data_IF_326007155011
#
_entry.id   IF_326007155011
#
_cell.length_a   1.000
_cell.length_b   1.000
_cell.length_c   1.000
_cell.angle_alpha   90.00
_cell.angle_beta   90.00
_cell.angle_gamma   90.00
#
_symmetry.space_group_name_H-M   'P 1'
#
loop_
_entity.id
_entity.type
_entity.pdbx_description
1 polymer ?
#
# COMPACT_ATOMS: atom_id res chain seq x y z
N UNK A 1 14.46 -14.26 -10.45
CA UNK A 1 13.14 -14.98 -10.26
C UNK A 1 12.89 -13.74 -10.30
N UNK A 2 12.61 -12.80 -9.65
CA UNK A 2 11.66 -11.28 -9.10
C UNK A 2 12.57 -10.74 -9.82
N UNK A 3 13.58 -10.11 -9.91
CA UNK A 3 14.51 -9.39 -10.75
C UNK A 3 14.42 -9.02 -12.08
N UNK A 4 14.19 -10.47 -12.74
CA UNK A 4 14.11 -10.82 -14.19
C UNK A 4 12.71 -10.22 -14.62
N UNK A 5 11.65 -10.71 -13.75
CA UNK A 5 10.13 -10.47 -14.13
C UNK A 5 9.87 -8.60 -14.05
N UNK A 6 10.57 -8.08 -12.62
CA UNK A 6 10.04 -6.74 -12.58
C UNK A 6 10.92 -5.92 -14.01
N UNK A 7 12.00 -6.47 -13.91
CA UNK A 7 12.55 -5.48 -15.37
C UNK A 7 12.11 -6.00 -16.41
N UNK A 8 11.21 -6.85 -16.67
CA UNK A 8 10.65 -7.36 -18.09
C UNK A 8 9.44 -6.34 -18.08
N UNK A 9 8.87 -5.74 -17.20
CA UNK A 9 7.60 -5.01 -16.81
C UNK A 9 7.93 -4.03 -18.19
N UNK A 10 6.92 -3.38 -18.89
CA UNK A 10 6.72 -2.57 -20.06
C UNK A 10 6.67 -0.97 -19.76
N UNK A 11 6.51 -1.20 -18.37
CA UNK A 11 6.42 0.54 -17.78
C UNK A 11 7.40 0.59 -16.75
N UNK A 12 8.26 1.67 -16.30
CA UNK A 12 8.69 2.21 -15.45
C UNK A 12 8.19 2.19 -13.96
N UNK A 13 9.00 1.21 -13.11
CA UNK A 13 8.77 1.35 -11.80
C UNK A 13 9.65 1.93 -10.73
N UNK A 14 8.94 1.61 -9.29
CA UNK A 14 9.73 2.58 -8.53
C UNK A 14 10.21 0.89 -7.29
N UNK A 15 10.86 0.92 -6.44
CA UNK A 15 11.09 -0.16 -5.43
C UNK A 15 10.84 0.63 -4.06
N UNK A 16 10.34 0.02 -2.67
CA UNK A 16 10.60 0.88 -1.76
C UNK A 16 10.90 -0.73 -0.70
N UNK A 17 11.41 -0.15 0.73
CA UNK A 17 11.75 -1.14 1.44
C UNK A 17 10.53 -1.09 2.10
N UNK A 18 10.17 -2.78 1.74
CA UNK A 18 9.85 -2.96 3.51
C UNK A 18 10.51 -4.09 4.52
N UNK A 19 9.50 -4.73 5.53
CA UNK A 19 10.58 -4.51 6.70
C UNK A 19 10.99 -6.37 6.32
N UNK A 20 11.05 -6.99 5.35
CA UNK A 20 11.60 -8.61 4.98
C UNK A 20 12.68 -8.19 4.36
N UNK A 21 12.79 -6.98 3.48
CA UNK A 21 13.96 -7.07 2.38
C UNK A 21 14.91 -6.26 3.33
N UNK A 22 16.25 -6.82 2.51
CA UNK A 22 17.57 -6.92 2.73
C UNK A 22 17.99 -6.06 2.01
N UNK A 23 18.73 -4.73 2.70
CA UNK A 23 19.43 -3.70 1.83
C UNK A 23 20.76 -3.74 0.86
N UNK A 24 21.14 -4.93 1.55
CA UNK A 24 22.48 -5.64 0.61
C UNK A 24 21.99 -6.35 -0.53
N UNK A 25 20.84 -7.79 0.06
CA UNK A 25 20.41 -8.00 -1.33
C UNK A 25 20.29 -6.83 -2.59
N UNK A 26 19.04 -5.79 -2.00
CA UNK A 26 18.60 -5.37 -2.96
C UNK A 26 19.32 -4.48 -3.95
N UNK A 27 20.52 -4.01 -2.89
CA UNK A 27 21.67 -3.16 -4.07
C UNK A 27 22.11 -3.78 -4.93
N UNK A 28 22.50 -5.55 -4.50
CA UNK A 28 23.52 -6.34 -5.63
C UNK A 28 21.85 -6.42 -6.85
N UNK A 29 21.41 -6.95 -6.36
CA UNK A 29 20.09 -7.07 -7.74
C UNK A 29 19.66 -5.50 -8.10
N UNK A 30 19.42 -4.80 -7.75
CA UNK A 30 18.91 -3.70 -8.66
C UNK A 30 20.12 -2.49 -8.64
N UNK A 31 21.03 -2.50 -9.39
CA UNK A 31 22.35 -1.58 -9.24
C UNK A 31 21.85 -0.03 -10.38
N UNK A 32 20.36 -0.26 -10.20
CA UNK A 32 20.30 1.62 -11.34
C UNK A 32 19.23 2.30 -9.48
N UNK A 33 18.73 1.64 -8.60
CA UNK A 33 18.33 2.17 -6.97
C UNK A 33 19.26 3.20 -6.49
N UNK A 34 19.10 4.20 -6.74
CA UNK A 34 19.87 5.17 -5.74
C UNK A 34 18.71 5.42 -4.66
N UNK A 35 20.20 5.20 -3.88
CA UNK A 35 19.83 5.79 -2.02
C UNK A 35 20.19 6.84 -1.39
N UNK A 36 19.76 7.23 -0.85
CA UNK A 36 20.22 8.83 -0.33
C UNK A 36 21.98 8.43 0.21
N UNK A 37 22.25 9.58 0.88
CA UNK A 37 23.83 9.88 1.68
C UNK A 37 23.80 9.06 2.62
N UNK A 38 22.68 8.68 3.32
CA UNK A 38 22.73 8.25 4.94
C UNK A 38 22.41 6.16 4.42
N UNK A 39 22.40 6.16 2.95
CA UNK A 39 22.34 4.71 2.48
C UNK A 39 20.77 4.20 2.66
N UNK A 40 19.69 5.23 3.11
CA UNK A 40 17.91 4.87 2.89
C UNK A 40 17.36 4.95 1.74
N UNK A 41 16.54 3.81 0.89
CA UNK A 41 16.03 3.91 0.21
C UNK A 41 14.73 4.73 -0.22
N UNK A 42 14.70 6.31 -0.26
CA UNK A 42 13.98 7.05 -0.71
C UNK A 42 13.83 7.79 -1.41
N UNK A 43 12.59 8.51 -1.95
CA UNK A 43 12.77 8.48 -3.25
C UNK A 43 11.61 9.98 -3.61
N UNK A 44 12.12 10.92 -4.19
CA UNK A 44 11.07 11.72 -4.53
C UNK A 44 10.94 11.55 -6.33
N UNK A 45 9.85 11.33 -7.00
CA UNK A 45 9.71 10.74 -8.16
C UNK A 45 8.99 11.98 -8.92
N UNK A 46 9.19 12.54 -10.18
CA UNK A 46 8.16 13.57 -10.58
C UNK A 46 7.17 12.87 -11.80
N UNK A 47 5.96 13.10 -11.56
CA UNK A 47 4.78 12.40 -12.23
C UNK A 47 3.62 13.48 -13.00
N UNK A 48 3.13 13.43 -14.08
CA UNK A 48 2.17 14.13 -14.80
C UNK A 48 1.27 14.92 -13.61
N UNK A 49 0.97 13.60 -12.36
CA UNK A 49 -0.02 13.93 -11.60
C UNK A 49 0.37 14.38 -10.11
N UNK A 50 1.29 14.58 -10.01
CA UNK A 50 1.84 15.51 -8.76
C UNK A 50 3.04 14.44 -8.55
N UNK A 51 4.10 14.78 -8.02
CA UNK A 51 5.39 13.76 -6.89
C UNK A 51 4.61 12.59 -6.19
N UNK A 52 5.73 11.64 -6.41
CA UNK A 52 5.53 10.32 -5.40
C UNK A 52 6.83 10.36 -4.67
N UNK A 53 6.30 10.54 -3.48
CA UNK A 53 7.07 10.63 -2.31
C UNK A 53 7.03 9.36 -1.57
N UNK A 54 8.36 8.26 -1.89
CA UNK A 54 8.88 7.27 -1.66
C UNK A 54 9.70 7.33 -0.39
N UNK A 55 9.27 6.56 0.74
CA UNK A 55 9.91 6.73 2.36
C UNK A 55 10.55 5.37 2.59
N UNK A 56 11.69 5.26 3.36
CA UNK A 56 11.95 3.83 3.70
C UNK A 56 11.62 3.92 5.26
N UNK A 57 10.82 3.21 5.48
CA UNK A 57 10.49 2.82 7.56
C UNK A 57 11.42 1.90 7.83
N UNK A 58 11.94 1.09 7.24
CA UNK A 58 12.54 -0.27 7.51
C UNK A 58 13.74 0.26 8.43
N UNK A 59 12.88 -0.98 9.89
CA UNK A 59 14.11 -0.39 11.32
C UNK A 59 15.18 -1.43 10.47
N UNK A 60 16.24 -0.93 11.65
CA UNK A 60 17.39 -2.12 11.18
C UNK A 60 17.53 -3.40 11.65
N UNK A 61 16.44 -3.54 12.85
CA UNK A 61 16.20 -4.64 13.32
C UNK A 61 15.00 -4.63 13.42
N UNK A 62 14.35 -6.23 13.56
CA UNK A 62 12.97 -6.36 13.39
C UNK A 62 12.01 -5.84 12.37
N UNK A 63 10.74 -6.00 12.71
CA UNK A 63 9.79 -6.28 11.57
C UNK A 63 8.95 -4.94 11.83
N UNK A 64 9.23 -3.90 12.39
CA UNK A 64 8.91 -2.74 12.65
C UNK A 64 9.49 -1.87 11.95
N UNK A 65 8.71 -0.46 11.86
CA UNK A 65 9.13 1.09 11.46
C UNK A 65 9.64 1.65 12.13
N UNK A 66 10.47 2.18 11.77
CA UNK A 66 11.18 3.38 12.28
C UNK A 66 11.42 4.76 11.45
N UNK A 67 11.45 5.78 12.11
CA UNK A 67 11.52 6.94 11.62
C UNK A 67 12.83 7.91 12.32
N UNK A 68 14.17 7.44 11.53
CA UNK A 68 14.84 8.86 12.77
C UNK A 68 15.47 9.64 12.28
N UNK A 69 15.83 10.82 13.13
CA UNK A 69 16.27 12.37 12.25
C UNK A 69 16.31 12.42 10.56
N UNK A 70 17.19 11.61 10.82
CA UNK A 70 18.18 11.73 9.31
C UNK A 70 16.53 11.92 8.43
N UNK A 71 15.67 10.38 8.66
CA UNK A 71 14.54 10.59 7.48
C UNK A 71 13.33 11.43 8.04
N UNK A 72 12.87 11.91 9.04
CA UNK A 72 12.61 13.07 9.20
C UNK A 72 12.51 14.15 8.40
N UNK A 73 14.33 14.80 8.90
CA UNK A 73 15.22 16.11 7.87
C UNK A 73 14.69 15.69 5.96
N UNK A 74 15.04 14.39 5.71
CA UNK A 74 14.73 14.55 4.27
C UNK A 74 12.71 14.70 4.13
N UNK A 75 12.26 13.84 4.89
CA UNK A 75 10.65 13.95 4.51
C UNK A 75 10.54 15.44 4.30
N UNK A 76 10.79 16.54 5.51
CA UNK A 76 10.69 17.94 5.79
C UNK A 76 11.25 18.98 4.65
N UNK A 77 12.20 18.47 4.25
CA UNK A 77 12.79 19.31 3.13
C UNK A 77 12.19 18.75 1.91
N UNK A 78 11.91 17.25 1.62
CA UNK A 78 11.17 17.08 0.62
C UNK A 78 9.97 17.92 0.14
N UNK A 79 9.00 17.99 1.31
CA UNK A 79 7.43 17.73 1.64
C UNK A 79 7.60 19.45 1.20
N UNK A 80 8.88 20.32 1.42
CA UNK A 80 8.82 21.71 1.52
C UNK A 80 9.64 22.17 0.57
N UNK A 81 10.00 21.20 -0.48
CA UNK A 81 10.12 21.65 -1.54
C UNK A 81 9.56 21.63 -2.98
N UNK A 82 8.65 20.99 -2.75
CA UNK A 82 6.92 20.74 -3.27
C UNK A 82 6.61 21.95 -4.60
N UNK A 83 6.20 21.88 -5.45
CA UNK A 83 5.72 22.62 -6.15
C UNK A 83 4.14 22.45 -5.96
N UNK A 84 3.70 21.30 -6.24
CA UNK A 84 2.19 20.76 -5.88
C UNK A 84 2.14 19.66 -4.76
N UNK A 85 0.64 19.38 -4.70
CA UNK A 85 0.46 17.99 -3.94
C UNK A 85 0.74 17.07 -4.32
N UNK A 86 0.91 15.81 -3.54
CA UNK A 86 1.37 14.21 -4.35
C UNK A 86 1.26 13.31 -2.99
N UNK A 87 1.32 11.99 -3.41
CA UNK A 87 1.23 11.12 -3.05
C UNK A 87 2.39 10.36 -2.40
N UNK A 88 2.31 10.21 -0.71
CA UNK A 88 2.94 9.79 0.06
C UNK A 88 3.21 8.42 0.14
N UNK A 89 3.90 7.67 0.19
CA UNK A 89 4.16 6.17 -0.18
C UNK A 89 4.95 5.64 1.30
N UNK A 90 4.73 4.65 2.46
CA UNK A 90 5.37 4.33 3.18
C UNK A 90 4.92 2.73 3.19
N UNK A 91 5.64 1.95 3.96
CA UNK A 91 5.44 0.43 4.01
C UNK A 91 4.93 0.68 4.95
N UNK A 92 5.46 0.80 6.60
CA UNK A 92 4.64 1.24 7.74
C UNK A 92 3.53 1.98 8.16
N UNK A 93 2.62 2.08 8.20
CA UNK A 93 1.64 2.53 8.80
C UNK A 93 2.62 3.66 10.35
N UNK A 94 1.69 4.78 10.40
CA UNK A 94 2.97 5.61 11.43
C UNK A 94 1.29 5.44 12.80
N UNK A 95 0.36 4.69 12.25
CA UNK A 95 -0.79 4.51 13.33
C UNK A 95 -1.54 2.78 13.41
N UNK A 96 -2.13 2.94 14.68
CA UNK A 96 -2.87 1.96 14.76
C UNK A 96 -4.03 1.22 13.80
N UNK A 97 -4.24 -0.02 13.18
CA UNK A 97 -4.94 -0.52 12.04
C UNK A 97 -6.00 -1.17 12.97
N UNK A 98 -6.50 -1.52 14.21
CA UNK A 98 -7.25 -1.85 15.59
C UNK A 98 -6.63 -3.26 14.94
N UNK A 99 -5.72 -4.06 14.89
CA UNK A 99 -5.40 -5.06 15.01
C UNK A 99 -4.04 -5.77 15.94
N UNK A 100 -4.17 -5.83 16.76
CA UNK A 100 -3.19 -5.80 17.84
C UNK A 100 -1.68 -6.11 17.37
N UNK A 101 -1.93 -7.12 16.90
CA UNK A 101 -0.47 -7.75 16.37
C UNK A 101 0.02 -7.12 14.97
N UNK A 102 -0.67 -6.57 14.65
CA UNK A 102 -0.20 -5.73 13.63
C UNK A 102 0.28 -4.09 13.96
N UNK A 103 -0.31 -3.98 14.89
CA UNK A 103 -0.11 -2.32 15.37
C UNK A 103 1.29 -2.79 16.51
N UNK A 104 1.53 -3.67 16.66
CA UNK A 104 2.83 -3.93 17.67
C UNK A 104 4.36 -3.52 16.53
N UNK A 105 3.84 -4.05 15.22
CA UNK A 105 4.67 -3.79 14.42
C UNK A 105 4.78 -2.61 13.31
N UNK A 106 3.80 -2.01 13.93
CA UNK A 106 3.46 -0.03 13.16
C UNK A 106 5.03 0.46 13.19
N UNK A 107 5.01 1.69 12.45
CA UNK A 107 5.97 2.41 12.60
C UNK A 107 6.00 2.96 14.03
N UNK A 108 7.08 3.34 14.64
CA UNK A 108 7.23 3.65 16.11
C UNK A 108 7.21 5.20 16.39
N UNK A 109 7.84 5.81 15.10
CA UNK A 109 8.24 7.40 15.31
C UNK A 109 6.82 8.26 15.03
N UNK A 110 5.47 7.05 15.34
CA UNK A 110 3.98 7.98 14.77
C UNK A 110 4.13 9.32 15.17
N UNK A 111 4.26 9.08 16.48
CA UNK A 111 4.13 10.72 17.42
C UNK A 111 5.28 12.03 16.91
N UNK A 112 6.12 11.79 16.08
CA UNK A 112 7.65 12.55 15.47
C UNK A 112 6.97 12.77 14.43
N UNK A 113 6.17 11.48 13.02
CA UNK A 113 5.99 11.63 12.11
C UNK A 113 4.37 13.03 12.21
N UNK A 114 3.83 12.43 12.61
CA UNK A 114 2.54 13.49 12.21
C UNK A 114 2.62 14.69 12.79
N UNK A 115 3.29 15.27 13.32
CA UNK A 115 3.52 17.30 13.34
C UNK A 115 4.01 17.29 12.16
N UNK A 116 5.06 16.80 11.70
CA UNK A 116 5.69 17.16 10.72
C UNK A 116 4.93 17.14 9.11
N UNK A 117 3.91 15.28 9.49
CA UNK A 117 2.84 15.88 8.08
C UNK A 117 1.86 16.83 8.45
N UNK A 118 1.69 17.35 9.32
CA UNK A 118 0.71 18.76 9.64
C UNK A 118 1.41 19.72 9.35
N UNK A 119 2.47 20.07 9.11
CA UNK A 119 3.05 21.14 9.40
C UNK A 119 2.86 21.38 7.24
N UNK A 120 2.84 20.36 7.07
CA UNK A 120 2.85 19.90 4.82
C UNK A 120 1.72 19.52 4.47
N UNK A 121 0.63 19.48 5.25
CA UNK A 121 -1.09 19.06 5.07
C UNK A 121 -1.44 19.43 3.48
N UNK A 122 -1.16 20.51 2.77
CA UNK A 122 -1.44 21.25 1.65
C UNK A 122 -0.69 20.59 0.54
N UNK A 123 0.83 19.65 1.15
CA UNK A 123 1.47 19.07 0.17
C UNK A 123 1.04 17.08 -0.23
N UNK A 124 0.18 17.07 0.51
CA UNK A 124 -0.33 15.11 0.90
C UNK A 124 -1.73 14.91 0.33
N UNK A 125 -1.44 14.68 -0.62
CA UNK A 125 -3.06 14.82 -1.11
C UNK A 125 -3.47 13.06 -0.85
N UNK A 126 -2.66 11.79 -0.60
CA UNK A 126 -3.04 10.92 -0.09
C UNK A 126 -1.82 9.83 0.36
N UNK A 127 -2.44 9.31 1.60
CA UNK A 127 -0.87 8.32 1.86
C UNK A 127 -1.19 6.37 1.19
N UNK A 128 -0.50 5.69 0.96
CA UNK A 128 -0.15 4.57 0.52
C UNK A 128 0.24 4.28 1.14
N UNK A 129 -0.04 2.64 1.92
CA UNK A 129 0.38 1.66 2.98
C UNK A 129 1.00 0.33 2.21
N UNK A 130 1.62 -0.18 2.78
CA UNK A 130 1.45 -1.57 2.82
C UNK A 130 1.78 -2.59 4.20
N UNK A 131 2.50 -3.45 4.52
CA UNK A 131 2.91 -3.87 5.93
C UNK A 131 1.36 -5.14 6.26
N UNK A 132 0.43 -4.76 6.26
CA UNK A 132 -0.36 -4.94 6.81
C UNK A 132 -1.45 -6.67 6.23
N UNK A 133 -0.86 -6.40 4.76
CA UNK A 133 -1.37 -7.66 3.67
C UNK A 133 -3.22 -7.16 3.69
N UNK A 134 -3.55 -6.51 4.12
CA UNK A 134 -5.35 -6.00 3.76
C UNK A 134 -5.05 -4.91 2.89
N UNK A 135 -6.82 -4.81 2.92
CA UNK A 135 -7.62 -3.32 2.48
C UNK A 135 -7.78 -3.22 3.31
N UNK A 136 -7.35 -2.08 3.48
CA UNK A 136 -7.87 -0.94 4.83
C UNK A 136 -7.93 0.67 4.00
N UNK A 137 -9.37 1.37 4.39
CA UNK A 137 -9.22 2.66 3.75
C UNK A 137 -9.94 3.59 5.29
N UNK A 138 -9.02 4.56 5.04
CA UNK A 138 -9.66 5.82 6.39
C UNK A 138 -9.21 6.59 6.17
N UNK A 139 -9.62 7.26 7.54
CA UNK A 139 -8.62 8.85 7.68
C UNK A 139 -7.63 9.06 9.06
N UNK A 140 -6.67 9.66 8.77
CA UNK A 140 -6.29 9.57 9.94
C UNK A 140 -5.30 11.11 9.96
N UNK A 141 -5.98 11.96 11.16
CA UNK A 141 -5.44 13.08 11.95
C UNK A 141 -5.93 14.06 9.99
N UNK A 142 -6.79 13.64 9.52
CA UNK A 142 -7.38 14.65 8.84
C UNK A 142 -6.54 14.00 6.68
N UNK A 143 -5.92 13.36 7.01
CA UNK A 143 -5.11 12.04 5.83
C UNK A 143 -6.03 11.11 5.52
N UNK A 144 -6.27 11.17 4.24
CA UNK A 144 -7.00 9.97 3.88
C UNK A 144 -6.11 9.01 3.41
N UNK A 145 -6.25 7.25 3.96
CA UNK A 145 -5.43 6.87 3.10
C UNK A 145 -5.76 5.69 2.73
N UNK A 146 -5.11 4.69 2.09
CA UNK A 146 -5.48 3.14 1.51
C UNK A 146 -4.18 2.24 1.89
N UNK A 147 -4.62 0.91 2.32
CA UNK A 147 -3.47 -0.43 2.34
C UNK A 147 -3.91 -1.26 1.12
N UNK A 148 -2.75 -1.99 0.54
CA UNK A 148 -2.92 -2.69 -0.60
C UNK A 148 -3.08 -4.43 -0.20
N UNK A 149 -2.93 -5.79 -0.47
CA UNK A 149 -3.20 -7.05 -0.20
C UNK A 149 -1.84 -7.30 -0.48
N UNK A 150 -1.23 -8.24 -0.08
CA UNK A 150 0.30 -8.53 -0.55
C UNK A 150 -0.17 -9.62 -1.67
N UNK A 151 1.05 -9.83 -2.21
CA UNK A 151 1.00 -10.52 -3.44
C UNK A 151 1.04 -12.52 -3.42
N UNK A 152 1.85 -12.79 -1.56
CA UNK A 152 2.30 -14.15 -1.08
C UNK A 152 0.75 -14.32 -0.23
N UNK A 153 0.62 -13.70 1.02
CA UNK A 153 -0.70 -14.19 1.89
C UNK A 153 -0.87 -13.14 2.50
N UNK A 154 -2.03 -13.18 2.99
CA UNK A 154 -2.98 -11.92 3.68
C UNK A 154 -2.77 -12.10 5.39
N UNK A 155 -3.25 -11.11 5.93
CA UNK A 155 -3.20 -11.25 7.12
C UNK A 155 -4.97 -11.30 7.61
N UNK A 156 -5.64 -12.22 8.55
CA UNK A 156 -6.75 -12.02 8.88
C UNK A 156 -7.05 -11.13 9.44
N UNK A 157 -8.98 -10.51 9.81
CA UNK A 157 -9.31 -9.30 10.48
C UNK A 157 -9.56 -9.93 12.02
N UNK A 158 -8.42 -9.89 12.95
CA UNK A 158 -8.30 -10.13 14.02
C UNK A 158 -8.42 -9.22 15.25
N UNK A 159 -9.59 -8.26 15.60
CA UNK A 159 -9.81 -6.88 16.24
C UNK A 159 -9.64 -7.58 17.44
N UNK A 160 -10.14 -8.98 17.71
CA UNK A 160 -9.69 -9.08 19.25
C UNK A 160 -8.75 -10.23 20.01
N UNK A 161 -7.80 -10.25 18.50
CA UNK A 161 -6.43 -11.59 18.69
C UNK A 161 -5.72 -10.69 19.57
N UNK A 162 -4.51 -11.94 20.04
CA UNK A 162 -3.46 -11.89 20.69
C UNK A 162 -2.36 -10.75 19.80
N UNK A 163 -1.93 -9.92 20.79
CA UNK A 163 -0.86 -8.90 20.06
C UNK A 163 0.16 -9.80 19.45
N UNK A 164 0.85 -10.89 20.03
CA UNK A 164 1.71 -12.03 19.69
C UNK A 164 1.81 -12.70 18.94
N UNK A 165 0.41 -12.61 18.35
CA UNK A 165 -0.11 -13.84 16.92
C UNK A 165 -0.50 -13.39 15.48
N UNK A 166 0.90 -12.76 14.35
CA UNK A 166 -0.25 -12.73 13.60
C UNK A 166 -0.80 -14.06 13.15
N UNK A 167 -1.93 -14.02 12.72
CA UNK A 167 -3.08 -14.63 12.02
C UNK A 167 -3.15 -14.17 10.42
N UNK A 168 -2.64 -15.60 9.37
CA UNK A 168 -2.30 -15.36 8.22
C UNK A 168 -3.83 -16.12 7.38
N UNK A 169 -3.84 -15.96 6.06
CA UNK A 169 -4.32 -16.86 5.32
C UNK A 169 -4.21 -16.36 3.81
N UNK A 170 -4.91 -17.64 3.01
CA UNK A 170 -4.67 -17.53 1.38
C UNK A 170 -5.53 -16.89 0.83
N UNK A 171 -6.28 -15.91 1.29
CA UNK A 171 -7.18 -15.25 0.20
C UNK A 171 -6.13 -14.51 -0.74
N UNK A 172 -6.92 -14.96 -2.23
CA UNK A 172 -6.44 -14.29 -3.43
C UNK A 172 -5.46 -13.06 -3.37
N UNK A 173 -4.32 -13.03 -3.71
CA UNK A 173 -3.78 -11.85 -4.10
C UNK A 173 -3.54 -10.45 -4.49
N UNK A 174 -4.10 -9.47 -4.46
CA UNK A 174 -4.05 -8.11 -5.51
C UNK A 174 -3.36 -7.40 -5.31
N UNK A 175 -3.43 -6.27 -6.45
CA UNK A 175 -3.00 -5.18 -6.76
C UNK A 175 -3.50 -3.99 -6.74
N UNK A 176 -3.20 -2.79 -6.35
CA UNK A 176 -3.66 -2.07 -6.29
C UNK A 176 -3.94 -0.90 -7.54
N UNK A 177 -4.65 -0.63 -7.74
CA UNK A 177 -4.81 0.68 -9.17
C UNK A 177 -4.97 1.93 -8.85
N UNK A 178 -4.51 3.17 -8.91
CA UNK A 178 -5.00 3.98 -8.16
C UNK A 178 -4.77 5.01 -9.88
N UNK A 179 -6.18 5.59 -9.66
CA UNK A 179 -6.80 6.79 -10.60
C UNK A 179 -6.40 8.28 -9.70
N UNK A 180 -5.66 8.41 -10.68
CA UNK A 180 -5.20 10.43 -9.98
C UNK A 180 -5.89 11.60 -10.66
N UNK A 181 -6.78 12.22 -10.63
CA UNK A 181 -6.28 13.36 -11.58
C UNK A 181 -6.77 14.58 -10.59
N UNK A 182 -6.94 15.90 -10.90
CA UNK A 182 -7.10 16.85 -10.04
C UNK A 182 -7.79 17.30 -8.81
N UNK A 183 -8.73 16.60 -9.40
CA UNK A 183 -9.85 16.64 -8.35
C UNK A 183 -10.36 15.22 -7.46
N UNK A 184 -9.45 14.15 -7.66
CA UNK A 184 -9.78 12.82 -7.03
C UNK A 184 -8.58 11.65 -6.95
N UNK A 185 -9.12 11.20 -6.15
CA UNK A 185 -7.98 9.60 -6.06
C UNK A 185 -8.48 8.77 -5.74
N UNK A 186 -8.74 7.42 -6.17
CA UNK A 186 -9.56 6.85 -6.72
C UNK A 186 -8.43 5.19 -6.43
N UNK A 187 -8.40 4.72 -5.09
CA UNK A 187 -8.08 3.23 -5.02
C UNK A 187 -8.73 2.14 -5.72
N UNK A 188 -8.75 1.06 -6.41
CA UNK A 188 -9.03 0.33 -6.86
C UNK A 188 -8.26 -1.00 -6.13
N UNK A 189 -8.96 -2.21 -5.78
CA UNK A 189 -8.05 -3.72 -5.58
C UNK A 189 -8.58 -4.20 -6.71
N UNK A 190 -7.09 -4.80 -7.53
CA UNK A 190 -7.62 -6.27 -8.19
C UNK A 190 -7.20 -7.33 -7.85
N UNK A 191 -7.99 -8.10 -7.78
CA UNK A 191 -8.10 -9.50 -7.87
C UNK A 191 -7.52 -10.33 -8.99
N UNK A 192 -6.45 -10.21 -9.73
CA UNK A 192 -5.42 -10.89 -11.20
C UNK A 192 -6.31 -11.90 -11.17
N UNK A 193 -5.94 -13.15 -9.97
CA UNK A 193 -6.22 -14.52 -10.02
C UNK A 193 -7.35 -14.84 -10.10
N UNK A 194 -8.57 -13.99 -9.83
CA UNK A 194 -10.25 -14.36 -10.08
C UNK A 194 -10.69 -15.07 -11.01
N UNK A 195 -10.87 -16.38 -11.30
CA UNK A 195 -11.52 -16.44 -12.05
C UNK A 195 -13.26 -16.63 -12.33
N UNK A 196 -13.63 -15.80 -11.89
CA UNK A 196 -15.27 -15.65 -11.64
C UNK A 196 -15.89 -15.61 -12.89
N UNK A 197 -16.94 -16.22 -13.23
CA UNK A 197 -17.52 -15.65 -14.65
C UNK A 197 -17.91 -14.04 -14.78
N UNK A 198 -17.53 -13.76 -15.83
CA UNK A 198 -17.56 -12.30 -16.08
C UNK A 198 -18.89 -12.50 -16.90
N UNK A 199 -20.10 -11.84 -16.88
CA UNK A 199 -20.58 -10.89 -17.97
C UNK A 199 -21.02 -9.27 -17.55
N UNK A 200 -22.19 -9.12 -19.17
CA UNK A 200 -22.49 -7.84 -18.73
C UNK A 200 -23.95 -7.41 -18.49
N UNK A 201 -23.68 -6.73 -17.23
CA UNK A 201 -24.94 -6.43 -16.70
C UNK A 201 -26.42 -5.86 -17.51
N UNK A 202 -26.17 -5.25 -18.62
CA UNK A 202 -27.05 -4.91 -19.90
C UNK A 202 -27.66 -5.91 -20.31
N UNK A 203 -26.66 -6.97 -20.84
CA UNK A 203 -26.73 -7.77 -21.52
C UNK A 203 -27.92 -9.28 -20.43
N UNK A 204 -27.64 -8.67 -19.41
CA UNK A 204 -28.81 -9.48 -18.48
C UNK A 204 -30.48 -9.45 -18.90
N UNK A 205 -30.85 -8.29 -19.70
CA UNK A 205 -32.02 -7.86 -19.65
C UNK A 205 -32.38 -8.94 -21.14
N UNK A 206 -33.43 -9.71 -20.69
CA UNK A 206 -34.47 -9.98 -21.10
C UNK A 206 -35.82 -9.20 -20.65
N UNK A 207 -35.44 -8.40 -19.20
CA UNK A 207 -36.53 -8.31 -18.70
C UNK A 207 -35.60 -7.41 -17.34
N UNK A 208 -36.99 -6.61 -16.46
CA UNK A 208 -36.65 -6.35 -15.48
C UNK A 208 -36.41 -7.18 -14.60
N UNK A 209 -35.20 -7.88 -14.40
CA UNK A 209 -35.05 -8.97 -13.42
C UNK A 209 -33.94 -9.60 -12.94
N UNK A 210 -34.12 -8.36 -11.66
CA UNK A 210 -32.73 -8.66 -10.26
C UNK A 210 -32.95 -9.82 -10.14
N UNK A 211 -33.84 -10.81 -10.33
CA UNK A 211 -34.06 -12.14 -9.84
C UNK A 211 -32.95 -13.28 -10.51
N UNK A 212 -33.13 -12.82 -11.59
CA UNK A 212 -31.81 -13.62 -12.27
C UNK A 212 -30.99 -13.47 -12.37
N UNK A 213 -30.46 -11.80 -11.83
CA UNK A 213 -28.61 -11.96 -11.28
C UNK A 213 -28.30 -12.98 -10.13
N UNK A 214 -29.23 -12.70 -8.89
CA UNK A 214 -29.56 -13.07 -7.93
C UNK A 214 -29.28 -14.79 -8.03
N UNK A 215 -30.00 -15.70 -9.17
CA UNK A 215 -30.41 -17.06 -9.52
C UNK A 215 -29.05 -17.60 -10.03
N UNK A 216 -28.37 -16.65 -10.88
CA UNK A 216 -27.38 -17.28 -11.29
C UNK A 216 -26.00 -17.39 -10.18
N UNK A 217 -25.79 -16.17 -9.17
CA UNK A 217 -25.58 -16.23 -7.89
C UNK A 217 -25.44 -17.47 -7.13
N UNK A 218 -26.87 -17.92 -7.58
CA UNK A 218 -27.01 -19.11 -6.58
C UNK A 218 -26.57 -20.51 -7.19
N UNK A 219 -26.80 -20.51 -8.21
CA UNK A 219 -26.22 -21.48 -9.04
C UNK A 219 -24.72 -21.74 -9.04
N UNK A 220 -23.79 -20.84 -9.31
CA UNK A 220 -22.85 -21.05 -9.21
C UNK A 220 -21.88 -20.87 -7.97
N UNK A 221 -22.89 -20.70 -6.44
CA UNK A 221 -22.18 -21.88 -5.86
C UNK A 221 -22.54 -22.94 -5.04
N UNK A 222 -23.69 -23.48 -5.74
CA UNK A 222 -23.90 -25.27 -5.58
C UNK A 222 -23.41 -25.79 -6.36
N UNK A 223 -22.01 -25.67 -7.11
CA UNK A 223 -21.31 -26.48 -7.52
C UNK A 223 -19.55 -26.31 -7.17
N UNK A 224 -19.98 -26.08 -6.16
CA UNK A 224 -18.38 -25.76 -5.27
C UNK A 224 -18.62 -26.82 -4.07
N UNK A 225 -18.81 -28.09 -4.23
CA UNK A 225 -18.49 -29.09 -3.15
C UNK A 225 -17.31 -29.80 -3.18
#
# INVERSE_FOLDING_TARGET
>A
AFYDRINALPMPYYLMMGNHDDMGIMNLAFTAMEFDEYGYLQQKIETPVGPFILTDTKAPKGHHGEYCEKRLDWLDETLSSLKQPGLLFMHHPPFDVGIASLDRIRNRDGEKLLPLLERHRDKIRHMLFGHVHRVISGNWNGFSFSFMRGLNHQCRLDLDGDDKIIRGDLTEPAYGVVLVDDHQIIAHVHNFTNNSPRFDLHNLVGGDDRSHALTMRHAAWQDVD
#
